data_IF_420131400008
#
_entry.id   IF_420131400008
#
_cell.length_a   1.000
_cell.length_b   1.000
_cell.length_c   1.000
_cell.angle_alpha   90.00
_cell.angle_beta   90.00
_cell.angle_gamma   90.00
#
_symmetry.space_group_name_H-M   'P 1'
#
loop_
_entity.id
_entity.type
_entity.pdbx_description
1 polymer ?
#
# COMPACT_ATOMS: atom_id res chain seq x y z
N UNK A 1 32.71 12.82 16.15
CA UNK A 1 31.64 12.45 15.29
C UNK A 1 31.16 13.34 13.87
N UNK A 2 31.42 12.64 12.71
CA UNK A 2 30.72 13.63 11.66
C UNK A 2 29.68 13.24 11.50
N UNK A 3 29.16 13.89 10.95
CA UNK A 3 27.50 13.55 10.36
C UNK A 3 27.31 12.45 9.32
N UNK A 4 26.76 11.59 8.91
CA UNK A 4 26.31 10.73 7.95
C UNK A 4 25.74 11.37 6.75
N UNK A 5 26.33 12.03 5.94
CA UNK A 5 25.86 12.98 5.18
C UNK A 5 25.48 11.69 3.59
N UNK A 6 24.27 11.19 4.09
CA UNK A 6 24.16 10.09 2.67
C UNK A 6 23.40 10.82 1.90
N UNK A 7 23.35 11.65 0.58
CA UNK A 7 22.59 12.32 -0.20
C UNK A 7 21.47 11.52 0.10
N UNK A 8 20.08 12.02 -0.48
CA UNK A 8 19.00 11.44 -1.00
C UNK A 8 19.32 10.54 -2.19
N UNK A 9 18.82 9.38 -2.31
CA UNK A 9 18.80 8.15 -3.49
C UNK A 9 17.20 8.36 -4.09
N UNK A 10 17.11 8.52 -5.25
CA UNK A 10 15.75 8.37 -5.73
C UNK A 10 15.98 6.87 -5.77
N UNK A 11 15.05 6.30 -5.44
CA UNK A 11 15.03 4.56 -5.25
C UNK A 11 14.44 4.24 -6.95
N UNK A 12 13.13 4.54 -7.30
CA UNK A 12 12.67 4.43 -8.01
C UNK A 12 11.32 5.56 -8.77
N UNK A 13 11.11 5.51 -10.45
CA UNK A 13 10.22 6.62 -10.58
C UNK A 13 8.95 5.73 -11.14
N UNK A 14 7.70 6.29 -10.35
CA UNK A 14 6.42 5.38 -10.57
C UNK A 14 5.83 6.56 -11.46
N UNK A 15 4.46 6.31 -11.60
CA UNK A 15 3.59 7.10 -12.51
C UNK A 15 2.82 7.59 -11.39
N UNK A 16 2.74 8.73 -11.01
CA UNK A 16 1.77 8.85 -9.69
C UNK A 16 2.68 9.43 -8.65
N UNK A 17 1.55 9.21 -7.40
CA UNK A 17 1.79 9.63 -5.99
C UNK A 17 2.15 8.47 -5.12
N UNK A 18 3.06 8.50 -4.79
CA UNK A 18 4.14 8.03 -3.96
C UNK A 18 3.70 8.57 -1.94
N UNK A 19 3.19 7.82 -1.03
CA UNK A 19 3.26 8.46 0.06
C UNK A 19 3.00 7.33 0.93
N UNK A 20 2.89 7.33 2.11
CA UNK A 20 2.81 6.96 3.55
C UNK A 20 3.87 5.77 3.49
N UNK A 21 5.34 5.50 3.17
CA UNK A 21 6.53 5.01 3.20
C UNK A 21 6.59 4.20 5.20
N UNK A 22 6.81 2.69 5.08
CA UNK A 22 6.65 2.10 6.13
C UNK A 22 7.74 0.85 5.82
N UNK A 23 8.68 1.12 6.69
CA UNK A 23 9.82 0.06 6.79
C UNK A 23 9.50 -1.49 7.34
N UNK A 24 10.28 -2.40 6.62
CA UNK A 24 10.32 -3.82 7.03
C UNK A 24 10.59 -3.94 8.00
N UNK A 25 10.11 -4.95 9.21
CA UNK A 25 11.08 -4.76 10.61
C UNK A 25 12.82 -5.21 10.25
N UNK A 26 12.93 -6.08 9.25
CA UNK A 26 14.38 -6.22 8.87
C UNK A 26 15.12 -5.36 8.15
N UNK A 27 14.20 -4.05 7.58
CA UNK A 27 15.51 -2.74 6.97
C UNK A 27 15.29 -2.85 5.39
N UNK A 28 14.85 -4.35 4.65
CA UNK A 28 15.02 -4.52 3.34
C UNK A 28 14.17 -3.89 2.82
N UNK A 29 12.48 -3.74 2.68
CA UNK A 29 11.60 -3.53 1.98
C UNK A 29 10.95 -2.33 2.43
N UNK A 30 10.14 -1.45 1.80
CA UNK A 30 9.87 -0.20 2.07
C UNK A 30 8.18 -0.80 1.83
N UNK A 31 7.04 -0.92 2.34
CA UNK A 31 5.84 -0.73 1.85
C UNK A 31 5.23 1.07 1.80
N UNK A 32 4.61 1.33 0.87
CA UNK A 32 3.93 2.51 0.83
C UNK A 32 2.75 2.84 -0.54
N UNK A 33 1.95 3.58 -0.38
CA UNK A 33 1.09 3.76 -1.12
C UNK A 33 0.79 4.43 -2.49
N UNK A 34 0.67 3.72 -3.23
CA UNK A 34 0.93 4.21 -5.18
C UNK A 34 -0.50 4.67 -5.37
N UNK A 35 -0.58 5.91 -5.04
CA UNK A 35 -1.85 6.87 -5.44
C UNK A 35 -1.85 7.21 -6.75
N UNK A 36 -3.03 6.40 -7.62
CA UNK A 36 -2.90 7.01 -8.83
C UNK A 36 -4.63 7.78 -9.47
N UNK A 37 -4.89 8.45 -8.24
CA UNK A 37 -6.02 9.53 -8.14
C UNK A 37 -7.20 9.11 -7.95
N UNK A 38 -7.77 8.13 -9.08
CA UNK A 38 -8.91 7.88 -8.86
C UNK A 38 -8.41 6.11 -7.81
N UNK A 39 -8.26 5.59 -7.71
CA UNK A 39 -7.31 4.32 -7.39
C UNK A 39 -6.10 4.14 -6.30
N UNK A 40 -5.82 3.71 -5.61
CA UNK A 40 -4.54 3.55 -4.96
C UNK A 40 -4.20 2.16 -4.52
N UNK A 41 -2.72 1.50 -4.56
CA UNK A 41 -3.04 0.47 -4.09
C UNK A 41 -1.78 0.53 -3.22
N UNK A 42 -1.08 -0.67 -2.00
CA UNK A 42 -0.01 -0.87 -1.52
C UNK A 42 0.74 -1.22 -2.24
N UNK A 43 2.07 -1.03 -2.12
CA UNK A 43 3.36 -1.57 -3.27
C UNK A 43 4.15 -1.70 -1.82
N UNK A 44 4.95 -2.84 -2.12
CA UNK A 44 6.21 -3.08 -1.60
C UNK A 44 7.47 -3.15 -2.11
N UNK A 45 8.38 -2.27 -2.33
CA UNK A 45 9.73 -2.24 -2.81
C UNK A 45 10.82 -2.83 -2.10
N UNK A 46 11.57 -3.82 -2.57
CA UNK A 46 12.73 -4.35 -2.10
C UNK A 46 14.12 -3.83 -2.56
N UNK A 47 14.59 -3.19 -1.50
CA UNK A 47 15.70 -2.12 -2.03
C UNK A 47 16.79 -3.14 -2.59
N UNK A 48 17.41 -4.24 -2.39
CA UNK A 48 18.42 -4.91 -3.50
C UNK A 48 18.37 -5.12 -4.28
N UNK A 49 16.92 -4.82 -4.83
CA UNK A 49 17.12 -5.78 -6.09
C UNK A 49 16.06 -4.45 -7.25
N UNK A 50 15.36 -3.75 -6.29
CA UNK A 50 14.50 -2.49 -6.49
C UNK A 50 13.28 -2.85 -7.12
N UNK A 51 12.68 -4.42 -7.09
CA UNK A 51 11.56 -4.68 -7.70
C UNK A 51 10.57 -4.86 -6.66
N UNK A 52 9.18 -4.00 -7.32
CA UNK A 52 8.01 -3.95 -6.75
C UNK A 52 7.30 -4.94 -6.80
N UNK A 53 6.39 -5.11 -5.08
CA UNK A 53 5.29 -6.17 -5.61
C UNK A 53 3.65 -5.56 -5.40
N UNK A 54 2.99 -5.47 -5.80
CA UNK A 54 1.91 -4.67 -5.85
C UNK A 54 0.95 -5.66 -4.97
N UNK A 55 0.65 -4.92 -3.76
CA UNK A 55 -0.38 -6.24 -3.21
C UNK A 55 -2.31 -6.09 -3.04
N UNK A 56 -2.43 -7.69 -3.53
CA UNK A 56 -3.31 -7.90 -3.59
C UNK A 56 -4.33 -6.55 -5.03
N UNK A 57 -3.91 -6.23 -5.74
CA UNK A 57 -4.34 -5.10 -6.86
C UNK A 57 -5.25 -5.27 -7.31
N UNK A 58 -6.33 -4.16 -7.14
CA UNK A 58 -7.65 -3.84 -7.46
C UNK A 58 -7.72 -2.48 -7.87
N UNK A 59 -9.19 -2.16 -8.69
CA UNK A 59 -9.16 -0.22 -8.64
C UNK A 59 -10.05 0.10 -7.40
N UNK A 60 -9.72 -0.64 -6.30
CA UNK A 60 -10.08 0.15 -4.80
C UNK A 60 -9.32 1.03 -4.53
N UNK A 61 -9.36 1.80 -3.33
CA UNK A 61 -8.59 2.78 -2.81
C UNK A 61 -7.96 2.29 -1.59
N UNK A 62 -6.60 1.19 -1.40
CA UNK A 62 -5.72 1.08 -0.49
C UNK A 62 -4.97 2.47 0.38
N UNK A 63 -5.11 2.03 1.55
CA UNK A 63 -4.37 3.00 2.70
C UNK A 63 -3.74 2.44 4.03
N UNK A 64 -3.08 3.00 4.26
CA UNK A 64 -2.63 3.03 5.61
C UNK A 64 -1.75 1.02 5.97
N UNK A 65 -0.57 1.04 5.25
CA UNK A 65 -0.24 -0.54 5.20
C UNK A 65 0.77 -0.36 6.49
N UNK A 66 0.70 -1.52 7.18
CA UNK A 66 1.37 -1.59 8.47
C UNK A 66 2.15 -3.02 8.30
N UNK A 67 3.27 -3.44 8.60
CA UNK A 67 3.91 -5.18 8.56
C UNK A 67 3.41 -5.94 9.87
N UNK A 68 3.91 -6.87 9.34
CA UNK A 68 3.61 -7.75 10.66
C UNK A 68 5.04 -8.27 11.32
N UNK A 69 5.48 -8.32 12.38
CA UNK A 69 6.47 -8.70 13.11
C UNK A 69 7.89 -9.20 12.57
N UNK A 70 7.20 -10.41 12.05
CA UNK A 70 8.03 -11.00 11.51
C UNK A 70 8.34 -10.54 9.84
N UNK A 71 7.91 -9.51 9.06
CA UNK A 71 7.75 -8.94 7.80
C UNK A 71 7.69 -9.80 6.85
N UNK A 72 6.99 -10.57 6.82
CA UNK A 72 5.98 -11.68 5.86
C UNK A 72 4.66 -11.01 5.38
N UNK A 73 4.03 -10.79 6.05
CA UNK A 73 2.76 -9.99 5.75
C UNK A 73 2.56 -8.04 6.21
N UNK A 74 1.77 -7.77 4.81
CA UNK A 74 1.25 -6.30 5.18
C UNK A 74 -0.32 -6.41 5.91
N UNK A 75 -0.58 -5.78 6.32
CA UNK A 75 -2.23 -5.66 6.72
C UNK A 75 -2.31 -3.76 6.31
N UNK A 76 -3.48 -3.48 5.37
CA UNK A 76 -3.77 -2.68 5.17
C UNK A 76 -5.41 -2.24 5.12
N UNK A 77 -6.20 -0.93 4.91
CA UNK A 77 -7.36 -0.55 5.09
C UNK A 77 -7.99 -0.40 3.28
N UNK A 78 -8.78 -1.10 2.74
CA UNK A 78 -9.24 -1.04 1.35
C UNK A 78 -10.56 -0.38 1.55
N UNK A 79 -10.91 0.38 0.46
CA UNK A 79 -12.52 1.16 0.37
C UNK A 79 -12.37 1.23 -1.20
N UNK A 80 -13.92 0.83 -1.53
CA UNK A 80 -14.39 1.19 -2.44
C UNK A 80 -13.92 1.96 -3.51
N UNK A 81 -13.06 1.95 -4.83
CA UNK A 81 -13.08 3.12 -5.68
C UNK A 81 -13.43 4.20 -5.81
N UNK A 82 -13.47 5.39 -6.56
CA UNK A 82 -14.13 6.51 -6.74
C UNK A 82 -15.62 5.93 -8.07
N UNK A 83 -16.25 5.46 -8.09
CA UNK A 83 -16.67 5.69 -8.96
C UNK A 83 -17.57 6.35 -10.06
N UNK A 84 -17.18 7.02 -11.32
CA UNK A 84 -17.79 8.67 -11.94
C UNK A 84 -19.11 8.73 -11.64
N UNK A 85 -19.83 7.59 -11.56
CA UNK A 85 -21.10 7.70 -11.25
C UNK A 85 -22.02 7.19 -10.12
N UNK A 86 -21.77 8.69 -8.98
CA UNK A 86 -22.24 8.64 -7.75
C UNK A 86 -23.61 8.59 -8.32
N UNK A 87 -24.48 7.53 -7.25
CA UNK A 87 -26.16 7.87 -7.58
C UNK A 87 -26.21 9.05 -6.80
N UNK A 88 -27.28 9.65 -7.07
CA UNK A 88 -27.79 11.21 -6.56
C UNK A 88 -27.80 11.24 -5.09
N UNK A 89 -28.51 9.95 -4.40
CA UNK A 89 -28.47 9.95 -3.10
C UNK A 89 -27.48 9.07 -2.60
N UNK A 90 -26.22 9.24 -1.87
CA UNK A 90 -25.20 8.82 -1.51
C UNK A 90 -25.65 7.07 -0.35
N UNK A 91 -25.10 6.16 -1.00
CA UNK A 91 -25.24 5.03 -0.08
C UNK A 91 -24.18 4.95 1.31
N UNK A 92 -24.89 5.23 2.41
CA UNK A 92 -24.34 5.76 3.62
C UNK A 92 -24.50 4.14 4.63
N UNK A 93 -23.24 3.61 5.09
CA UNK A 93 -22.59 3.85 5.62
C UNK A 93 -21.56 3.13 3.93
N UNK A 94 -20.06 4.18 3.87
CA UNK A 94 -19.34 3.51 2.88
C UNK A 94 -18.42 2.46 3.59
N UNK A 95 -18.96 0.89 2.95
CA UNK A 95 -18.20 0.11 3.88
C UNK A 95 -16.44 0.44 3.11
N UNK A 96 -15.83 -0.54 4.75
CA UNK A 96 -14.21 -0.84 4.26
C UNK A 96 -13.96 -2.16 4.87
N UNK A 97 -12.87 -2.55 3.96
CA UNK A 97 -12.50 -3.76 4.41
C UNK A 97 -10.77 -3.86 5.47
N UNK A 98 -10.85 -4.56 5.67
CA UNK A 98 -9.11 -5.18 6.52
C UNK A 98 -8.36 -6.14 6.00
N UNK A 99 -7.31 -5.72 5.46
CA UNK A 99 -7.25 -6.66 4.11
C UNK A 99 -5.36 -7.29 4.65
N UNK A 100 -5.11 -8.18 4.80
CA UNK A 100 -3.85 -8.53 4.78
C UNK A 100 -3.29 -9.31 3.42
N UNK A 101 -1.89 -9.16 3.03
CA UNK A 101 -1.37 -9.94 2.03
C UNK A 101 0.00 -9.95 2.27
N UNK A 102 0.71 -11.12 1.71
CA UNK A 102 2.05 -11.73 1.64
C UNK A 102 3.21 -10.80 1.29
N UNK A 103 3.46 -10.41 1.47
CA UNK A 103 4.91 -8.74 0.81
C UNK A 103 5.63 -9.81 -0.66
N UNK A 104 6.12 -10.72 -0.73
CA UNK A 104 7.01 -11.50 -1.68
C UNK A 104 6.01 -11.58 -2.85
N UNK A 105 4.80 -12.60 -2.75
CA UNK A 105 4.03 -12.97 -3.56
C UNK A 105 2.84 -11.78 -3.92
N UNK A 106 2.46 -10.92 -2.92
CA UNK A 106 1.54 -9.77 -3.53
C UNK A 106 -0.30 -10.33 -2.88
N UNK A 107 0.06 -11.94 -3.09
CA UNK A 107 -1.14 -12.39 -3.03
C UNK A 107 -2.07 -12.04 -1.26
N UNK A 108 -3.13 -11.72 -1.32
CA UNK A 108 -4.09 -11.35 -0.32
C UNK A 108 -5.18 -11.61 -0.15
N UNK A 109 -5.67 -11.27 0.99
CA UNK A 109 -7.50 -11.63 1.26
C UNK A 109 -7.94 -10.39 2.03
N UNK A 110 -9.37 -10.49 2.64
CA UNK A 110 -10.11 -9.81 3.49
C UNK A 110 -10.02 -10.47 4.65
N UNK A 111 -9.66 -9.80 5.64
CA UNK A 111 -9.69 -10.37 6.72
C UNK A 111 -10.73 -10.22 7.72
N UNK A 112 -11.22 -8.74 7.34
CA UNK A 112 -12.84 -8.12 8.00
C UNK A 112 -13.61 -7.07 6.88
N UNK A 113 -14.79 -7.23 7.29
CA UNK A 113 -15.28 -6.28 6.16
C UNK A 113 -16.95 -4.83 6.92
N UNK A 114 -16.25 -3.58 6.77
CA UNK A 114 -17.55 -3.34 7.51
C UNK A 114 -19.36 -3.74 7.01
N UNK A 115 -20.17 -3.46 7.26
CA UNK A 115 -21.36 -3.54 6.32
C UNK A 115 -22.00 -2.78 5.82
#
# INVERSE_FOLDING_TARGET
MAPLQKKAEQLEELLGESDTPRWSPDGKRIAFRSNRKDHSFIAVLELATKKITYLAPTTNRDASPVWSPDGKQVAFIRQPGVEFKRPLIPEFPRPWGLWIADARSGEGHELFHSG
#
